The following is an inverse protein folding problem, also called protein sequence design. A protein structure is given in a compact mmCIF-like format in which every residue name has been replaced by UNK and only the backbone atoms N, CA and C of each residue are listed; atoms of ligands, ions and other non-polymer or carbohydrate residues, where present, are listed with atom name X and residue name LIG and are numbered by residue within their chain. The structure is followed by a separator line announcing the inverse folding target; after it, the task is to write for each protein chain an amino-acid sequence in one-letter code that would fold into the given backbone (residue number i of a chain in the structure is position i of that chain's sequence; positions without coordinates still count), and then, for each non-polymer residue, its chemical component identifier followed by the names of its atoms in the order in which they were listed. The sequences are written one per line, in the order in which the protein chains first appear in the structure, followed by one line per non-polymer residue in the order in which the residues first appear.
data_IF_156428898345
#
_entry.id   IF_156428898345
#
_cell.length_a   1.000
_cell.length_b   1.000
_cell.length_c   1.000
_cell.angle_alpha   90.00
_cell.angle_beta   90.00
_cell.angle_gamma   90.00
#
_symmetry.space_group_name_H-M   'P 1'
#
loop_
_entity.id
_entity.type
_entity.pdbx_description
1 polymer ?
#
# COMPACT_ATOMS: atom_id res chain seq x y z
N UNK A 1 -27.92 16.21 7.24
CA UNK A 1 -27.66 16.19 5.49
C UNK A 1 -26.71 15.03 5.33
N UNK A 2 -26.64 14.07 4.42
CA UNK A 2 -26.17 13.02 3.81
C UNK A 2 -24.83 13.13 3.96
N UNK A 3 -23.73 12.63 4.13
CA UNK A 3 -22.74 12.63 3.80
C UNK A 3 -22.47 12.68 2.24
N UNK A 4 -21.47 13.79 1.57
CA UNK A 4 -21.25 13.52 0.22
C UNK A 4 -20.50 12.23 0.15
N UNK A 5 -20.10 11.39 0.41
CA UNK A 5 -19.30 9.76 0.32
C UNK A 5 -20.53 9.16 0.56
N UNK A 6 -21.69 9.18 0.48
CA UNK A 6 -22.66 7.92 0.66
C UNK A 6 -22.89 7.39 -1.06
N UNK A 7 -22.60 7.47 -1.93
CA UNK A 7 -22.98 7.51 -3.00
C UNK A 7 -21.88 7.55 -4.24
N UNK A 8 -20.93 6.56 -4.07
CA UNK A 8 -19.84 6.49 -5.14
C UNK A 8 -20.86 5.49 -6.48
N UNK A 9 -20.62 6.03 -7.45
CA UNK A 9 -21.64 5.77 -8.42
C UNK A 9 -20.50 4.78 -8.74
N UNK A 10 -21.12 3.09 -9.32
CA UNK A 10 -20.37 2.36 -10.07
C UNK A 10 -20.30 2.82 -11.15
N UNK A 11 -18.99 3.57 -11.67
CA UNK A 11 -18.41 4.12 -13.19
C UNK A 11 -17.37 4.45 -12.82
N UNK A 12 -16.59 4.70 -13.81
CA UNK A 12 -16.14 4.10 -15.29
C UNK A 12 -15.03 2.82 -15.06
N UNK A 13 -14.44 1.84 -16.31
CA UNK A 13 -13.28 0.97 -16.04
C UNK A 13 -12.16 1.94 -16.43
N UNK A 14 -11.34 0.92 -15.55
CA UNK A 14 -9.69 0.98 -15.70
C UNK A 14 -8.84 2.20 -16.26
N UNK A 15 -9.13 3.67 -15.66
CA UNK A 15 -7.97 4.70 -15.92
C UNK A 15 -6.78 4.20 -16.80
N UNK A 16 -6.20 3.29 -16.49
CA UNK A 16 -5.01 3.14 -17.20
C UNK A 16 -4.70 1.56 -17.50
N UNK A 17 -3.78 1.40 -18.31
CA UNK A 17 -3.34 -0.11 -18.38
C UNK A 17 -1.82 -0.11 -18.89
N UNK A 18 -0.96 -1.20 -18.36
CA UNK A 18 0.24 -1.69 -18.94
C UNK A 18 0.78 -1.09 -20.08
N UNK A 19 0.34 -0.58 -21.23
CA UNK A 19 0.27 -0.61 -22.74
C UNK A 19 0.10 0.91 -22.56
N UNK A 20 -0.15 1.51 -21.63
CA UNK A 20 -0.08 2.98 -21.79
C UNK A 20 1.18 4.01 -20.68
N UNK A 21 1.37 2.90 -20.09
CA UNK A 21 3.06 3.29 -19.41
C UNK A 21 3.92 2.86 -20.50
N UNK A 22 5.45 4.51 -20.58
CA UNK A 22 5.79 4.42 -21.91
C UNK A 22 7.43 3.56 -21.15
N UNK A 23 7.65 2.29 -21.00
CA UNK A 23 8.51 1.70 -20.23
C UNK A 23 9.89 1.94 -21.94
N UNK A 24 9.38 2.29 -22.74
CA UNK A 24 10.57 2.45 -24.11
C UNK A 24 11.34 3.97 -23.74
N UNK A 25 10.87 4.43 -22.81
CA UNK A 25 11.16 6.02 -22.39
C UNK A 25 11.86 5.83 -21.68
N UNK A 26 12.15 5.14 -20.46
CA UNK A 26 12.86 5.27 -19.36
C UNK A 26 13.80 5.95 -19.56
N UNK A 27 13.75 7.17 -18.65
CA UNK A 27 15.66 7.30 -18.70
C UNK A 27 16.45 6.60 -18.05
N UNK A 28 17.21 5.96 -18.14
CA UNK A 28 17.40 5.11 -17.32
C UNK A 28 19.18 5.86 -16.31
N UNK A 29 19.80 6.57 -16.95
CA UNK A 29 20.52 6.92 -16.74
C UNK A 29 20.51 7.70 -15.27
N UNK A 30 19.12 7.78 -15.01
CA UNK A 30 18.50 9.15 -13.78
C UNK A 30 18.14 7.84 -12.32
N UNK A 31 18.05 6.68 -13.09
CA UNK A 31 17.76 5.72 -12.02
C UNK A 31 18.79 4.21 -11.85
N UNK A 32 19.20 3.91 -12.89
CA UNK A 32 20.05 2.58 -12.90
C UNK A 32 20.88 2.67 -11.80
N UNK A 33 21.70 3.68 -11.11
CA UNK A 33 22.43 3.62 -9.87
C UNK A 33 21.90 3.89 -8.72
N UNK A 34 20.90 3.99 -8.40
CA UNK A 34 20.17 4.32 -7.58
C UNK A 34 19.65 3.06 -6.73
N UNK A 35 20.21 2.86 -5.86
CA UNK A 35 20.39 1.23 -5.31
C UNK A 35 19.23 1.23 -4.24
N UNK A 36 18.53 2.28 -3.35
CA UNK A 36 17.50 2.81 -2.97
C UNK A 36 16.51 2.61 -3.10
N UNK A 37 16.22 3.07 -5.12
CA UNK A 37 15.23 3.13 -5.63
C UNK A 37 15.35 1.46 -6.33
N UNK A 38 16.28 0.68 -6.47
CA UNK A 38 16.06 -0.90 -7.17
C UNK A 38 15.13 -1.44 -5.63
N UNK A 39 15.71 -1.44 -4.05
CA UNK A 39 15.15 -2.21 -3.17
C UNK A 39 13.46 -1.71 -3.58
N UNK A 40 13.14 -0.47 -2.92
CA UNK A 40 12.05 -0.07 -3.09
C UNK A 40 11.18 -0.49 -3.93
N UNK A 41 11.58 -0.37 -4.98
CA UNK A 41 10.43 -0.75 -6.56
C UNK A 41 11.05 -2.71 -6.64
N UNK A 42 12.03 -2.92 -6.70
CA UNK A 42 11.29 -4.40 -6.34
C UNK A 42 11.13 -4.69 -5.10
N UNK A 43 10.68 -4.43 -4.05
CA UNK A 43 10.39 -5.18 -2.86
C UNK A 43 8.98 -4.51 -2.89
N UNK A 44 8.32 -3.09 -3.21
CA UNK A 44 6.97 -2.93 -4.15
C UNK A 44 6.61 -4.17 -4.82
N UNK A 45 7.24 -4.45 -6.28
CA UNK A 45 6.38 -5.13 -7.01
C UNK A 45 6.29 -6.63 -6.01
N UNK A 46 6.75 -7.02 -5.11
CA UNK A 46 6.69 -8.09 -4.73
C UNK A 46 5.54 -7.93 -4.09
N UNK A 47 5.27 -7.28 -3.30
CA UNK A 47 4.48 -6.93 -2.03
C UNK A 47 2.59 -6.77 -3.18
N UNK A 48 2.67 -6.28 -3.86
CA UNK A 48 1.65 -5.69 -4.91
C UNK A 48 1.40 -6.72 -5.48
N UNK A 49 2.09 -8.11 -5.92
CA UNK A 49 2.23 -9.06 -7.15
C UNK A 49 1.60 -10.24 -6.34
N UNK A 50 1.56 -10.45 -4.79
CA UNK A 50 1.07 -10.69 -3.85
C UNK A 50 -0.26 -11.27 -3.51
N UNK A 51 -0.67 -9.78 -3.88
CA UNK A 51 -2.52 -9.43 -3.65
C UNK A 51 -3.55 -10.77 -3.84
N UNK A 52 -2.93 -11.77 -4.59
CA UNK A 52 -4.04 -12.91 -4.84
C UNK A 52 -4.33 -13.64 -3.61
N UNK A 53 -3.18 -13.91 -2.99
CA UNK A 53 -3.33 -14.73 -1.94
C UNK A 53 -4.12 -14.29 -0.69
N UNK A 54 -4.29 -12.38 -0.18
CA UNK A 54 -4.72 -12.08 0.49
C UNK A 54 -6.69 -11.93 -0.12
N UNK A 55 -6.26 -11.32 -1.38
CA UNK A 55 -8.11 -11.26 -1.82
C UNK A 55 -8.62 -12.42 -1.46
N UNK A 56 -8.58 -13.69 -1.56
CA UNK A 56 -8.98 -15.37 -1.67
C UNK A 56 -9.63 -15.04 -0.02
N UNK A 57 -8.43 -14.77 0.56
CA UNK A 57 -9.25 -14.72 2.42
C UNK A 57 -10.01 -13.65 2.58
N UNK A 58 -9.76 -12.40 2.11
CA UNK A 58 -11.08 -11.56 2.05
C UNK A 58 -12.35 -11.83 1.19
N UNK A 59 -12.19 -12.64 0.23
CA UNK A 59 -13.35 -12.96 -0.18
C UNK A 59 -14.30 -13.45 0.47
N UNK A 60 -13.43 -14.84 1.08
CA UNK A 60 -14.03 -15.87 1.96
C UNK A 60 -14.47 -15.08 3.43
N UNK A 61 -14.46 -13.56 4.00
CA UNK A 61 -14.34 -13.50 5.12
C UNK A 61 -15.92 -12.19 4.72
N UNK A 62 -16.00 -11.73 3.20
CA UNK A 62 -17.23 -10.90 2.81
C UNK A 62 -18.33 -12.06 2.08
N UNK A 63 -18.08 -13.27 2.55
CA UNK A 63 -19.01 -14.14 1.80
C UNK A 63 -20.66 -14.15 1.91
N UNK A 64 -21.31 -13.77 1.38
CA UNK A 64 -22.81 -13.84 1.39
C UNK A 64 -23.27 -11.93 1.58
N UNK A 65 -22.66 -10.99 0.87
CA UNK A 65 -22.13 -9.48 0.98
C UNK A 65 -22.10 -9.60 -0.96
N UNK A 66 -22.82 -9.50 -1.75
CA UNK A 66 -22.30 -9.49 -3.23
C UNK A 66 -21.93 -8.34 -3.68
N UNK A 67 -22.27 -7.22 -3.23
CA UNK A 67 -21.92 -6.10 -3.84
C UNK A 67 -20.18 -6.07 -3.46
N UNK A 68 -19.95 -6.17 -2.48
CA UNK A 68 -18.77 -6.10 -1.89
C UNK A 68 -17.86 -7.41 -2.60
N UNK A 69 -18.37 -8.98 -2.75
CA UNK A 69 -17.65 -9.73 -3.12
C UNK A 69 -17.20 -9.56 -4.64
N UNK A 70 -18.10 -8.91 -5.63
CA UNK A 70 -18.06 -8.45 -6.88
C UNK A 70 -17.30 -7.43 -7.22
N UNK A 71 -17.14 -6.38 -6.44
CA UNK A 71 -16.07 -5.27 -6.23
C UNK A 71 -14.51 -5.84 -6.23
N UNK A 72 -14.61 -6.45 -5.03
CA UNK A 72 -13.08 -7.08 -4.84
C UNK A 72 -12.66 -7.82 -6.04
N UNK A 73 -13.44 -9.08 -6.14
CA UNK A 73 -12.88 -9.52 -7.43
C UNK A 73 -12.99 -9.02 -8.76
N UNK A 74 -13.75 -7.87 -9.52
CA UNK A 74 -13.87 -7.80 -10.46
C UNK A 74 -13.10 -6.25 -11.08
N UNK A 75 -12.47 -5.76 -9.77
CA UNK A 75 -11.80 -4.56 -9.93
C UNK A 75 -11.01 -4.23 -9.00
N UNK A 76 -10.84 -4.60 -7.95
CA UNK A 76 -9.57 -4.41 -6.24
C UNK A 76 -8.64 -5.35 -7.15
N UNK A 77 -9.11 -6.68 -7.39
CA UNK A 77 -7.78 -7.51 -7.29
C UNK A 77 -6.99 -7.44 -8.94
N UNK A 78 -8.33 -7.39 -10.07
CA UNK A 78 -7.40 -7.39 -10.96
C UNK A 78 -6.55 -5.85 -11.23
N UNK A 79 -7.03 -4.48 -10.29
CA UNK A 79 -6.37 -3.71 -10.12
C UNK A 79 -4.53 -3.57 -9.38
N UNK A 80 -4.51 -4.51 -8.29
CA UNK A 80 -3.65 -5.16 -7.26
C UNK A 80 -2.62 -5.89 -8.06
N UNK A 81 -3.10 -6.23 -8.80
CA UNK A 81 -2.50 -7.21 -10.00
C UNK A 81 -1.84 -6.41 -11.12
N UNK A 82 -2.56 -5.37 -11.33
CA UNK A 82 -2.10 -4.49 -12.58
C UNK A 82 -0.32 -4.29 -11.59
N UNK A 83 -0.76 -3.12 -10.46
CA UNK A 83 0.35 -2.79 -9.91
C UNK A 83 1.42 -3.14 -9.78
N UNK A 84 1.28 -4.74 -9.50
CA UNK A 84 2.50 -5.73 -9.51
C UNK A 84 3.15 -5.56 -10.86
N UNK A 85 2.48 -6.33 -11.94
CA UNK A 85 2.96 -6.23 -13.12
C UNK A 85 3.40 -5.43 -13.90
N UNK A 86 2.78 -4.01 -13.72
CA UNK A 86 3.56 -2.92 -14.00
C UNK A 86 5.08 -2.41 -13.12
N UNK A 87 5.26 -2.22 -12.30
CA UNK A 87 6.49 -1.87 -11.16
C UNK A 87 7.38 -3.40 -11.18
N UNK A 88 6.95 -4.85 -11.98
CA UNK A 88 7.79 -5.87 -12.25
C UNK A 88 8.26 -5.45 -13.45
N UNK A 89 7.47 -5.10 -14.40
CA UNK A 89 8.04 -4.70 -15.66
C UNK A 89 8.82 -3.33 -15.59
N UNK A 90 8.69 -2.32 -14.91
CA UNK A 90 9.93 -1.23 -14.84
C UNK A 90 10.91 -1.67 -14.29
N UNK A 91 11.20 -2.74 -13.08
CA UNK A 91 12.49 -3.22 -12.55
C UNK A 91 12.95 -4.16 -13.63
N UNK A 92 11.86 -5.22 -13.82
CA UNK A 92 12.91 -5.72 -15.41
C UNK A 92 13.27 -4.95 -16.60
N UNK A 93 12.96 -3.81 -17.06
CA UNK A 93 13.40 -2.94 -17.72
C UNK A 93 14.66 -2.20 -17.45
N UNK A 94 14.93 -1.40 -16.61
CA UNK A 94 16.20 -0.83 -15.56
C UNK A 94 17.10 -1.90 -15.41
N UNK A 95 16.92 -2.39 -14.59
CA UNK A 95 17.63 -3.59 -14.07
C UNK A 95 17.65 -5.35 -14.36
N UNK A 96 17.76 -5.44 -15.97
CA UNK A 96 17.51 -6.27 -16.73
C UNK A 96 18.58 -7.79 -16.17
N UNK A 97 19.75 -7.56 -15.62
CA UNK A 97 20.31 -8.43 -15.27
C UNK A 97 19.94 -9.12 -13.75
N UNK A 98 18.67 -8.68 -12.97
CA UNK A 98 18.32 -8.87 -11.75
C UNK A 98 17.26 -9.76 -12.48
N UNK A 99 17.16 -11.27 -11.59
CA UNK A 99 16.16 -11.98 -11.55
C UNK A 99 15.07 -12.20 -10.65
N UNK A 100 14.20 -11.36 -11.09
CA UNK A 100 12.96 -10.74 -10.26
C UNK A 100 12.10 -12.21 -9.94
N UNK A 101 12.14 -13.00 -10.51
CA UNK A 101 11.33 -14.28 -10.39
C UNK A 101 11.43 -15.11 -9.34
N UNK A 102 12.83 -15.08 -9.42
CA UNK A 102 14.24 -15.74 -8.29
C UNK A 102 13.63 -15.18 -6.62
N UNK A 103 13.46 -13.83 -6.76
CA UNK A 103 13.50 -12.93 -5.60
C UNK A 103 12.11 -12.86 -5.21
N UNK A 104 11.19 -13.04 -6.24
CA UNK A 104 9.79 -13.54 -5.83
C UNK A 104 9.26 -14.42 -5.49
N UNK A 105 9.56 -15.52 -5.73
CA UNK A 105 9.57 -16.70 -5.29
C UNK A 105 9.84 -16.59 -3.71
N UNK A 106 11.15 -16.04 -3.55
CA UNK A 106 11.68 -16.35 -2.40
C UNK A 106 10.82 -15.66 -1.27
N UNK A 107 10.15 -14.96 -1.54
CA UNK A 107 9.40 -13.74 -0.87
C UNK A 107 8.29 -14.16 -0.59
N UNK A 108 7.59 -14.80 -1.70
CA UNK A 108 5.85 -15.73 -1.52
C UNK A 108 6.46 -16.73 -0.13
N UNK A 109 7.66 -17.45 -0.55
CA UNK A 109 7.98 -18.87 0.50
C UNK A 109 8.15 -17.72 2.11
N UNK A 110 9.05 -16.78 2.46
CA UNK A 110 8.96 -16.34 3.23
C UNK A 110 7.83 -15.44 3.89
N UNK A 111 6.77 -15.14 3.38
CA UNK A 111 6.06 -14.42 3.64
C UNK A 111 4.66 -14.90 3.89
N UNK A 112 4.10 -16.28 2.91
CA UNK A 112 3.09 -16.76 2.92
C UNK A 112 2.55 -17.25 4.61
N UNK A 113 3.53 -17.42 5.74
CA UNK A 113 2.88 -17.69 6.66
C UNK A 113 2.14 -16.94 7.37
N UNK A 114 2.55 -15.59 6.89
CA UNK A 114 1.90 -14.45 7.72
C UNK A 114 0.59 -14.23 6.48
N UNK A 115 -0.04 -14.88 5.87
CA UNK A 115 -1.19 -14.68 5.17
C UNK A 115 -2.33 -14.90 5.49
N UNK A 116 -2.62 -15.50 6.79
CA UNK A 116 -4.04 -16.51 7.46
C UNK A 116 -4.89 -16.05 7.77
N UNK A 117 -5.95 -16.35 7.45
CA UNK A 117 -7.39 -15.77 7.43
C UNK A 117 -7.39 -15.57 8.68
N UNK A 118 -6.83 -16.24 9.95
CA UNK A 118 -7.16 -15.57 11.41
C UNK A 118 -6.63 -14.09 11.67
N UNK A 119 -5.72 -13.35 10.73
CA UNK A 119 -5.23 -12.56 11.11
C UNK A 119 -5.92 -11.37 10.42
N UNK A 120 -7.30 -11.49 9.78
CA UNK A 120 -8.18 -10.78 9.73
C UNK A 120 -9.06 -10.27 10.93
N UNK A 121 -9.66 -9.27 10.90
CA UNK A 121 -10.35 -8.33 11.75
C UNK A 121 -11.80 -8.96 12.26
N UNK A 122 -12.36 -9.37 13.69
CA UNK A 122 -13.20 -10.37 14.04
C UNK A 122 -14.81 -10.44 13.03
N UNK A 123 -14.76 -8.90 12.79
CA UNK A 123 -16.02 -8.13 11.99
C UNK A 123 -15.68 -7.91 10.46
N UNK A 124 -16.98 -7.29 9.35
CA UNK A 124 -16.81 -6.55 8.41
C UNK A 124 -16.41 -5.40 8.64
N UNK A 125 -16.76 -4.27 9.26
CA UNK A 125 -16.91 -3.45 9.47
C UNK A 125 -15.13 -3.37 9.84
N UNK A 126 -15.01 -3.85 11.44
CA UNK A 126 -13.39 -3.98 11.67
C UNK A 126 -12.17 -4.08 10.31
N UNK A 127 -12.34 -5.05 9.55
CA UNK A 127 -11.66 -5.59 8.33
C UNK A 127 -11.35 -4.27 7.05
N UNK A 128 -12.80 -3.43 6.96
CA UNK A 128 -13.06 -2.28 6.23
C UNK A 128 -11.85 -1.42 6.74
N UNK A 129 -11.73 -1.48 8.45
CA UNK A 129 -11.02 -0.01 8.92
C UNK A 129 -9.55 -0.88 8.37
N UNK A 130 -9.06 -1.83 8.73
CA UNK A 130 -8.12 -2.61 8.70
C UNK A 130 -7.31 -1.83 7.26
N UNK A 131 -8.64 -2.46 6.26
CA UNK A 131 -8.18 -2.04 4.81
C UNK A 131 -7.86 -0.65 4.58
N UNK A 132 -8.52 0.10 5.11
CA UNK A 132 -8.37 1.49 4.95
C UNK A 132 -7.03 1.60 5.46
N UNK A 133 -7.25 1.71 6.26
CA UNK A 133 -5.69 2.05 7.13
C UNK A 133 -4.19 1.33 5.76
N UNK A 134 -3.97 0.19 5.38
CA UNK A 134 -3.15 -0.65 4.33
C UNK A 134 -3.41 0.33 2.82
N UNK A 135 -4.49 0.62 2.62
CA UNK A 135 -4.53 2.08 1.56
C UNK A 135 -3.67 3.19 2.12
N UNK A 136 -4.23 3.91 2.93
CA UNK A 136 -3.94 4.90 3.20
C UNK A 136 -2.19 5.13 3.46
N UNK A 137 -1.40 3.85 4.03
CA UNK A 137 0.01 3.27 3.72
C UNK A 137 0.10 3.85 1.94
N UNK A 138 -0.06 2.70 1.45
CA UNK A 138 0.10 2.91 -0.09
C UNK A 138 0.14 4.13 -0.61
N UNK A 139 -1.26 4.62 -0.49
CA UNK A 139 -1.62 6.08 -1.13
C UNK A 139 -0.03 6.87 -0.79
N UNK A 140 0.12 6.80 0.71
CA UNK A 140 1.26 7.82 1.24
C UNK A 140 2.40 7.52 0.47
N UNK A 141 2.76 5.93 0.43
CA UNK A 141 4.32 5.49 0.04
C UNK A 141 3.84 6.26 -1.63
N UNK A 142 3.31 5.85 -2.32
CA UNK A 142 3.41 6.02 -3.84
C UNK A 142 2.97 7.61 -4.49
N UNK A 143 2.23 8.13 -3.11
CA UNK A 143 2.63 9.86 -3.22
C UNK A 143 3.83 10.27 -3.17
N UNK A 144 4.58 9.39 -1.92
CA UNK A 144 6.15 10.08 -2.09
C UNK A 144 6.39 9.89 -3.17
N UNK A 145 6.88 8.59 -3.63
CA UNK A 145 7.76 7.93 -4.84
C UNK A 145 7.17 9.00 -6.01
N UNK A 146 6.16 9.29 -6.24
CA UNK A 146 5.78 10.18 -7.22
C UNK A 146 6.48 11.68 -7.02
N UNK A 147 6.75 12.06 -5.88
CA UNK A 147 7.10 13.41 -5.77
C UNK A 147 8.45 13.78 -5.67
N UNK A 148 9.37 12.71 -5.49
CA UNK A 148 10.62 12.36 -5.72
C UNK A 148 11.24 11.79 -6.49
N UNK A 149 10.67 10.84 -7.48
CA UNK A 149 11.00 10.13 -8.57
C UNK A 149 11.78 11.26 -9.59
N UNK A 150 13.43 10.53 -9.90
CA UNK A 150 14.05 11.14 -10.77
C UNK A 150 13.64 10.61 -12.10
N UNK A 151 13.01 9.99 -12.10
CA UNK A 151 12.54 9.36 -13.75
C UNK A 151 11.16 9.64 -14.39
N UNK A 152 11.19 10.22 -15.08
CA UNK A 152 9.28 10.76 -15.42
C UNK A 152 8.56 9.54 -16.00
N UNK A 153 9.00 8.17 -16.38
CA UNK A 153 7.96 6.99 -16.55
C UNK A 153 7.82 7.18 -15.18
N UNK A 154 8.34 6.77 -13.99
CA UNK A 154 8.23 5.92 -12.97
C UNK A 154 7.62 7.01 -12.10
N UNK A 155 7.67 8.26 -12.33
CA UNK A 155 6.77 9.57 -12.08
C UNK A 155 5.22 9.13 -12.32
N UNK A 156 4.92 8.92 -13.76
CA UNK A 156 3.68 8.72 -14.38
C UNK A 156 3.58 7.26 -13.86
N UNK A 157 4.05 6.25 -13.69
CA UNK A 157 3.58 5.06 -12.89
C UNK A 157 3.04 4.81 -11.83
N UNK A 158 3.79 5.53 -10.63
CA UNK A 158 3.46 5.60 -9.08
C UNK A 158 2.10 6.36 -9.06
N UNK A 159 2.25 7.31 -10.23
CA UNK A 159 1.30 8.52 -10.19
C UNK A 159 -0.23 7.63 -10.19
N UNK A 160 0.09 6.82 -11.20
CA UNK A 160 -1.54 6.13 -11.59
C UNK A 160 -1.70 4.98 -10.43
N UNK A 161 -0.51 4.18 -9.87
CA UNK A 161 -0.95 3.25 -8.50
C UNK A 161 -1.62 3.71 -7.74
N UNK A 162 -0.99 5.57 -7.30
CA UNK A 162 -1.72 6.32 -5.88
C UNK A 162 -2.83 6.68 -6.45
N UNK A 163 -3.47 6.80 -7.37
CA UNK A 163 -4.95 7.09 -7.76
C UNK A 163 -5.55 6.05 -7.64
N UNK A 164 -5.55 4.57 -7.97
CA UNK A 164 -6.21 3.39 -7.69
C UNK A 164 -5.94 3.50 -6.36
N UNK A 165 -5.22 3.90 -5.36
CA UNK A 165 -5.17 3.24 -3.78
C UNK A 165 -6.00 4.43 -3.07
N UNK A 166 -6.01 5.65 -3.38
CA UNK A 166 -6.89 6.59 -3.44
C UNK A 166 -8.71 5.93 -3.26
N UNK A 167 -8.52 5.43 -4.75
CA UNK A 167 -9.89 5.30 -4.86
C UNK A 167 -10.39 3.69 -4.19
N UNK A 168 -9.51 2.71 -3.85
CA UNK A 168 -9.82 1.94 -3.17
C UNK A 168 -9.95 1.70 -1.45
N UNK A 169 -9.27 3.51 -1.38
CA UNK A 169 -9.17 3.77 0.28
C UNK A 169 -11.26 4.35 0.27
N UNK A 170 -11.78 5.00 -0.52
CA UNK A 170 -12.87 5.21 -0.42
C UNK A 170 -13.96 3.86 -0.75
N UNK A 171 -13.80 2.94 -1.27
CA UNK A 171 -14.47 1.80 -1.31
C UNK A 171 -14.85 1.68 -0.17
N UNK A 172 -13.55 0.78 0.41
CA UNK A 172 -13.73 0.17 1.71
C UNK A 172 -14.19 1.04 2.51
N UNK A 173 -14.04 2.39 2.68
CA UNK A 173 -14.26 3.59 3.67
C UNK A 173 -15.94 3.21 3.27
N UNK A 174 -16.67 3.13 2.36
CA UNK A 174 -17.92 3.56 2.05
C UNK A 174 -18.41 1.70 2.24
N UNK A 175 -17.83 0.76 2.18
CA UNK A 175 -17.93 -0.15 3.00
C UNK A 175 -18.38 -0.33 4.77
N UNK A 176 -17.45 0.09 4.93
CA UNK A 176 -16.98 0.42 6.51
C UNK A 176 -18.02 0.98 6.94
N UNK A 177 -18.87 2.12 6.45
CA UNK A 177 -19.75 3.18 6.83
C UNK A 177 -21.01 2.15 6.57
N UNK A 178 -21.32 1.33 5.37
CA UNK A 178 -22.33 0.27 5.91
C UNK A 178 -22.87 -0.81 6.68
N UNK A 179 -21.38 -1.29 6.98
CA UNK A 179 -21.36 -2.67 8.24
C UNK A 179 -21.20 -1.65 9.30
N UNK A 180 -21.37 -0.65 9.66
CA UNK A 180 -21.61 -0.22 10.70
C UNK A 180 -22.64 0.34 11.49
N UNK A 181 -23.42 0.63 10.46
CA UNK A 181 -25.06 0.84 10.68
C UNK A 181 -25.58 -0.39 11.15
N UNK A 182 -24.99 -1.40 11.25
CA UNK A 182 -25.39 -2.97 11.69
C UNK A 182 -24.57 -3.47 13.04
N UNK A 183 -23.36 -3.19 12.87
CA UNK A 183 -22.66 -4.15 13.82
C UNK A 183 -21.85 -3.32 14.87
N UNK A 184 -22.30 -2.08 14.46
CA UNK A 184 -22.14 -0.75 15.93
C UNK A 184 -20.75 -0.81 16.54
N UNK A 185 -19.30 -0.95 15.76
CA UNK A 185 -18.23 -1.07 16.41
C UNK A 185 -18.44 0.38 17.40
N UNK A 186 -17.62 0.13 18.49
CA UNK A 186 -17.37 1.31 19.04
C UNK A 186 -15.97 2.06 18.67
N UNK A 187 -15.94 3.41 18.53
CA UNK A 187 -14.92 4.12 18.79
C UNK A 187 -13.21 3.49 18.89
N UNK A 188 -13.51 2.85 20.20
CA UNK A 188 -11.91 2.52 20.17
C UNK A 188 -11.88 1.15 19.71
N UNK A 189 -12.76 0.25 19.67
CA UNK A 189 -12.15 -0.94 18.62
C UNK A 189 -11.84 -0.21 17.63
N UNK A 190 -12.39 0.43 16.92
CA UNK A 190 -11.90 1.74 15.64
C UNK A 190 -10.61 1.97 15.59
N UNK A 191 -10.45 3.08 16.73
CA UNK A 191 -8.94 2.79 17.35
C UNK A 191 -7.68 1.98 17.13
N UNK A 192 -8.54 1.01 17.93
CA UNK A 192 -7.50 -0.44 18.06
C UNK A 192 -6.85 -1.02 16.97
N UNK A 193 -7.85 -1.36 16.32
CA UNK A 193 -7.78 -1.73 14.82
C UNK A 193 -6.74 -0.55 14.08
N UNK A 194 -6.96 0.59 14.22
CA UNK A 194 -6.15 1.69 13.40
C UNK A 194 -4.47 1.39 14.02
N UNK A 195 -4.45 1.36 15.10
CA UNK A 195 -3.27 1.41 16.10
C UNK A 195 -2.44 0.05 15.98
N UNK A 196 -3.09 -0.89 15.45
CA UNK A 196 -2.34 -2.46 15.10
C UNK A 196 -1.94 -2.19 13.83
N UNK A 197 -2.51 -2.11 12.94
CA UNK A 197 -2.42 -2.06 11.60
C UNK A 197 -0.87 -1.26 11.36
N UNK A 198 -1.42 0.11 12.15
CA UNK A 198 0.02 0.96 11.55
C UNK A 198 1.12 0.28 12.34
N UNK A 199 1.27 -0.49 13.10
CA UNK A 199 2.51 -0.89 14.20
C UNK A 199 3.01 -1.95 13.31
N UNK A 200 2.18 -3.02 12.52
CA UNK A 200 2.73 -3.64 11.35
C UNK A 200 2.79 -3.51 9.70
N UNK A 201 2.33 -2.03 9.47
CA UNK A 201 2.50 -1.55 7.92
C UNK A 201 4.31 -1.19 8.05
N UNK A 202 4.68 -1.96 7.04
CA UNK A 202 6.29 -1.77 6.59
C UNK A 202 7.21 -2.56 7.51
N UNK A 203 6.89 -3.42 8.19
CA UNK A 203 7.88 -4.26 8.98
C UNK A 203 8.35 -5.64 8.44
N UNK A 204 7.03 -6.13 8.30
CA UNK A 204 7.75 -8.15 7.54
C UNK A 204 7.69 -7.95 6.44
N UNK A 205 7.03 -7.55 6.19
CA UNK A 205 6.66 -7.49 4.48
C UNK A 205 7.86 -6.72 3.39
N UNK A 206 7.75 -5.31 3.85
CA UNK A 206 9.46 -4.74 3.38
C UNK A 206 10.60 -5.58 3.62
N UNK A 207 10.35 -5.59 4.70
CA UNK A 207 12.00 -6.48 5.19
C UNK A 207 11.79 -7.66 4.45
N UNK A 208 10.78 -8.25 4.59
CA UNK A 208 11.05 -10.09 3.77
C UNK A 208 11.25 -9.22 2.05
N UNK A 209 10.77 -8.49 1.88
CA UNK A 209 10.83 -7.98 -0.06
C UNK A 209 12.01 -7.56 -0.54
N UNK A 210 12.96 -6.64 1.04
CA UNK A 210 14.45 -6.33 0.32
C UNK A 210 14.96 -7.27 0.58
N UNK A 211 15.06 -8.06 1.62
CA UNK A 211 15.59 -9.14 1.89
C UNK A 211 15.42 -10.15 0.32
N UNK A 212 14.92 -10.43 0.14
CA UNK A 212 15.34 -11.55 -1.19
C UNK A 212 15.30 -11.15 -2.08
N UNK A 213 15.07 -9.56 -2.25
CA UNK A 213 15.68 -8.92 -3.31
C UNK A 213 17.39 -8.62 -3.24
N UNK A 214 17.39 -8.64 -2.49
CA UNK A 214 18.94 -8.16 -2.03
C UNK A 214 19.76 -9.80 -2.17
N UNK A 215 19.44 -11.08 -1.19
CA UNK A 215 20.16 -11.88 -1.41
C UNK A 215 20.25 -12.88 -2.77
N UNK A 216 19.36 -12.55 -3.87
CA UNK A 216 19.40 -12.89 -5.24
C UNK A 216 19.91 -11.87 -5.77
N UNK A 217 20.09 -10.83 -5.77
CA UNK A 217 21.39 -9.60 -6.23
C UNK A 217 22.18 -9.96 -6.23
N UNK A 218 22.94 -10.25 -5.06
CA UNK A 218 24.30 -10.30 -4.23
C UNK A 218 24.24 -11.89 -3.82
N UNK A 219 24.40 -13.15 -4.73
CA UNK A 219 25.01 -14.39 -4.65
C UNK A 219 26.18 -14.66 -2.93
N UNK A 220 25.61 -15.35 -2.54
CA UNK A 220 26.75 -15.68 -1.26
C UNK A 220 26.31 -14.83 0.24
N UNK A 221 25.48 -13.55 -0.04
CA UNK A 221 25.45 -12.70 1.27
C UNK A 221 24.35 -12.95 1.82
N UNK A 222 23.94 -12.55 2.73
CA UNK A 222 22.86 -12.77 3.63
C UNK A 222 22.25 -11.52 4.10
N UNK A 223 21.25 -11.22 4.19
CA UNK A 223 20.69 -9.95 4.45
C UNK A 223 20.13 -10.16 6.07
N UNK A 224 20.60 -8.93 6.97
CA UNK A 224 20.63 -8.80 7.99
C UNK A 224 19.26 -7.44 8.42
N UNK A 225 18.65 -7.72 9.68
CA UNK A 225 18.28 -6.32 10.36
C UNK A 225 18.85 -5.38 10.60
N UNK A 226 20.30 -5.25 10.63
CA UNK A 226 21.21 -3.78 10.39
C UNK A 226 20.93 -3.48 9.01
N UNK A 227 21.11 -4.00 7.79
CA UNK A 227 21.09 -4.34 6.55
C UNK A 227 19.85 -3.00 6.41
N UNK A 228 18.77 -3.43 6.65
CA UNK A 228 17.31 -3.06 6.87
C UNK A 228 17.32 -1.82 7.25
N UNK A 229 17.51 -1.90 8.66
CA UNK A 229 17.45 -0.50 9.55
C UNK A 229 18.33 0.58 8.88
N UNK A 230 19.82 0.08 8.34
CA UNK A 230 20.02 0.98 7.67
C UNK A 230 19.91 1.82 6.21
N UNK A 231 19.07 0.66 5.23
CA UNK A 231 17.87 1.13 4.27
C UNK A 231 17.08 1.90 4.84
N UNK A 232 16.25 1.82 5.86
CA UNK A 232 15.07 2.43 6.54
C UNK A 232 15.70 3.42 6.70
N UNK A 233 16.79 4.07 7.08
CA UNK A 233 17.53 5.40 7.24
C UNK A 233 17.73 5.99 6.32
N UNK A 234 18.09 5.82 5.05
CA UNK A 234 18.46 5.93 4.19
C UNK A 234 16.71 6.35 3.36
N UNK A 235 15.80 5.41 3.04
CA UNK A 235 14.44 5.86 2.11
C UNK A 235 13.92 6.92 3.12
N UNK A 236 13.90 6.66 4.71
CA UNK A 236 13.38 7.59 5.68
C UNK A 236 13.62 9.10 5.36
N UNK A 237 14.80 8.95 4.77
CA UNK A 237 15.49 10.41 4.37
C UNK A 237 14.58 11.12 3.89
N UNK A 238 13.73 10.39 2.49
CA UNK A 238 12.37 10.63 1.32
C UNK A 238 11.39 11.28 2.14
N UNK A 239 11.10 10.24 3.44
CA UNK A 239 9.75 10.71 3.44
C UNK A 239 9.67 12.20 4.28
N UNK A 240 10.80 12.63 5.21
CA UNK A 240 10.76 13.93 6.15
C UNK A 240 10.38 14.97 5.55
N UNK A 241 10.98 15.19 4.28
CA UNK A 241 10.65 16.46 3.71
C UNK A 241 8.93 16.88 2.74
N UNK A 242 9.14 15.21 1.83
CA UNK A 242 8.28 15.09 0.91
C UNK A 242 6.66 13.86 1.08
N UNK A 243 6.83 13.50 2.24
CA UNK A 243 5.50 12.55 2.65
C UNK A 243 4.28 13.62 2.60
N UNK A 244 3.71 12.80 1.99
CA UNK A 244 1.86 13.59 1.86
C UNK A 244 1.02 13.44 3.17
N UNK A 245 2.10 13.82 4.22
CA UNK A 245 1.64 13.61 5.74
C UNK A 245 0.08 14.11 6.13
N UNK A 246 -0.15 15.23 5.48
CA UNK A 246 -1.62 16.12 5.68
C UNK A 246 -2.64 15.11 5.06
N UNK A 247 -2.38 14.41 4.16
CA UNK A 247 -3.51 13.59 3.55
C UNK A 247 -3.61 12.34 4.04
N UNK A 248 -2.17 11.47 4.53
CA UNK A 248 -2.23 10.24 4.61
C UNK A 248 -3.14 10.44 6.32
N UNK A 249 -2.79 11.37 7.16
CA UNK A 249 -3.45 11.80 8.67
C UNK A 249 -5.22 12.00 8.40
N UNK A 250 -5.27 12.53 7.44
CA UNK A 250 -6.89 13.12 7.31
C UNK A 250 -7.49 11.47 7.21
N UNK A 251 -6.72 10.84 6.29
CA UNK A 251 -7.31 9.35 5.62
C UNK A 251 -7.61 8.62 6.70
N UNK A 252 -6.43 8.73 7.40
CA UNK A 252 -6.03 7.38 8.50
C UNK A 252 -7.10 7.57 9.17
N UNK A 253 -7.97 8.86 9.92
CA UNK A 253 -8.56 9.55 10.88
C UNK A 253 -9.88 9.23 10.59
N UNK A 254 -10.26 9.30 9.07
CA UNK A 254 -11.64 9.25 8.56
C UNK A 254 -12.76 8.16 8.98
N UNK A 255 -12.28 7.24 9.61
CA UNK A 255 -13.03 5.45 9.68
C UNK A 255 -13.12 5.96 11.27
N UNK A 256 -12.56 7.10 12.40
CA UNK A 256 -13.24 7.42 13.18
C UNK A 256 -14.22 8.32 14.02
N UNK A 257 -14.77 9.02 12.86
CA UNK A 257 -15.57 10.03 12.66
C UNK A 257 -15.55 10.98 13.47
N UNK A 258 -14.83 11.40 14.11
CA UNK A 258 -14.48 12.63 15.17
C UNK A 258 -15.00 13.80 14.70
N UNK A 259 -15.98 14.67 15.48
CA UNK A 259 -16.13 15.77 15.16
C UNK A 259 -15.23 16.69 15.05
N UNK A 260 -15.63 17.51 13.81
CA UNK A 260 -14.55 17.86 12.88
C UNK A 260 -13.91 19.22 13.50
N UNK A 261 -14.03 19.35 14.98
CA UNK A 261 -13.37 20.43 15.82
C UNK A 261 -12.24 19.76 16.74
N UNK A 262 -12.89 18.68 17.11
CA UNK A 262 -11.48 17.55 17.14
C UNK A 262 -10.19 17.31 16.33
N UNK A 263 -10.81 16.90 15.31
CA UNK A 263 -9.98 16.49 14.18
C UNK A 263 -8.64 17.65 14.19
N UNK A 264 -9.56 19.03 13.84
CA UNK A 264 -8.68 20.34 13.65
C UNK A 264 -8.12 20.17 14.95
N UNK A 265 -8.21 19.96 15.85
CA UNK A 265 -7.52 20.38 16.92
C UNK A 265 -6.28 19.07 17.12
N UNK A 266 -6.14 18.16 16.79
CA UNK A 266 -5.61 16.86 16.99
C UNK A 266 -4.84 16.73 15.63
N UNK A 267 -4.74 17.43 13.97
CA UNK A 267 -4.16 16.93 13.70
C UNK A 267 -2.87 17.84 13.84
N UNK A 268 -2.52 18.68 13.83
CA UNK A 268 -0.96 19.33 14.42
C UNK A 268 -0.18 18.35 14.99
N UNK A 269 -0.73 17.61 16.15
CA UNK A 269 -0.15 16.75 16.82
C UNK A 269 0.03 15.40 15.86
N UNK A 270 -1.07 14.86 15.59
CA UNK A 270 -0.48 13.73 14.75
C UNK A 270 0.00 14.11 13.76
N UNK A 271 0.16 15.02 12.76
CA UNK A 271 1.31 15.74 12.39
C UNK A 271 2.48 14.43 12.42
N UNK A 272 2.75 15.96 13.53
CA UNK A 272 4.36 15.72 14.19
C UNK A 272 5.06 14.62 14.97
N UNK A 273 3.91 13.80 15.35
CA UNK A 273 4.04 11.87 15.61
C UNK A 273 4.27 11.42 14.32
N UNK A 274 3.61 11.06 12.93
CA UNK A 274 3.45 10.50 12.01
C UNK A 274 5.08 11.12 11.46
N UNK A 275 5.15 12.38 11.56
CA UNK A 275 6.76 12.79 11.03
C UNK A 275 7.60 11.93 11.82
N UNK A 276 7.41 11.48 13.10
CA UNK A 276 8.66 10.77 13.94
C UNK A 276 8.50 9.25 13.47
N UNK A 277 7.19 8.71 12.86
CA UNK A 277 7.24 7.35 12.63
C UNK A 277 8.17 6.86 11.30
N UNK A 278 7.21 7.88 10.41
CA UNK A 278 7.85 7.51 8.97
C UNK A 278 8.75 8.10 8.46
N UNK A 279 9.69 9.11 9.61
CA UNK A 279 11.22 9.41 9.31
C UNK A 279 11.80 8.97 11.01
N UNK A 280 12.11 8.15 11.43
CA UNK A 280 12.70 8.11 12.59
C UNK A 280 14.20 8.84 12.45
#
# INVERSE_FOLDING_TARGET
MPDPDTHLPFGAPHPWSLDQIAYDRIAHENIVNEETWFYVLAGASFVESFSDLFTHNLLGHMEGDTEVTQWLSERWEPEELQHGRALRRYVETVWPAFDWQAAFDGFCADYRPFCKPELLEPTRALEMVARCVVETGTSGLYGLLHKISPEPVLTALVGHIRSDEVGHFKYFYHFFLRYREIERPSRWQVARVLRERLGEIGQEDAYLAVKNAFEVRNPGQKFSPKDFQHFQHTAGHWARADYPYEMTVKMLLKPMRLPGFINRMAMPLLMRQAQRVVAP
#
